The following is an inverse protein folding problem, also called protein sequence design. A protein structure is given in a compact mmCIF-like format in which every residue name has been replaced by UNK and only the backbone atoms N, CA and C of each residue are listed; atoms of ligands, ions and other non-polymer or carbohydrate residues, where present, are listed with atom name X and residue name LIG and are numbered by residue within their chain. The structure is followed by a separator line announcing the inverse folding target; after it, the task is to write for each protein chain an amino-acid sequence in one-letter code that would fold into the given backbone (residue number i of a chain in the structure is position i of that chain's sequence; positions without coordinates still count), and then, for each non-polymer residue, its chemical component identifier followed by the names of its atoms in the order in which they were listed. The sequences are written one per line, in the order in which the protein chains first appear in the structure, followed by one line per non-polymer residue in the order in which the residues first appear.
data_IF_597780239092
#
_entry.id   IF_597780239092
#
_cell.length_a   1.000
_cell.length_b   1.000
_cell.length_c   1.000
_cell.angle_alpha   90.00
_cell.angle_beta   90.00
_cell.angle_gamma   90.00
#
_symmetry.space_group_name_H-M   'P 1'
#
loop_
_entity.id
_entity.type
_entity.pdbx_description
1 polymer ?
#
# COMPACT_ATOMS: atom_id res chain seq x y z
N UNK A 1 -9.32 2.81 6.49
CA UNK A 1 -8.30 2.35 5.92
C UNK A 1 -8.76 2.57 4.38
N UNK A 2 -8.28 2.77 3.52
CA UNK A 2 -8.71 3.47 2.18
C UNK A 2 -9.01 2.68 1.45
N UNK A 3 -9.77 2.42 0.05
CA UNK A 3 -9.65 2.11 -1.42
C UNK A 3 -8.22 1.97 -1.92
N UNK A 4 -7.47 2.41 -1.88
CA UNK A 4 -6.24 2.73 -2.71
C UNK A 4 -5.23 1.76 -1.69
N UNK A 5 -5.56 1.33 -0.16
CA UNK A 5 -4.47 0.30 0.75
C UNK A 5 -5.13 -1.11 0.35
N UNK A 6 -6.18 -1.44 -1.00
CA UNK A 6 -6.95 -2.40 -1.08
C UNK A 6 -6.13 -3.40 -1.85
N UNK A 7 -5.91 -4.57 -2.08
CA UNK A 7 -5.46 -5.52 -3.23
C UNK A 7 -6.24 -5.57 -4.41
N UNK A 8 -7.36 -5.28 -4.22
CA UNK A 8 -8.35 -5.13 -5.05
C UNK A 8 -8.64 -3.78 -5.77
N UNK A 9 -7.70 -2.79 -5.84
CA UNK A 9 -7.51 -1.76 -5.90
C UNK A 9 -6.41 -1.35 -7.43
N UNK A 10 -7.38 -1.20 -8.18
CA UNK A 10 -6.41 -1.11 -10.00
C UNK A 10 -6.41 0.18 -9.84
N UNK A 11 -5.00 0.92 -9.67
CA UNK A 11 -4.34 2.16 -9.81
C UNK A 11 -4.44 2.58 -11.38
N UNK A 12 -5.09 3.85 -11.64
CA UNK A 12 -5.38 4.70 -13.12
C UNK A 12 -4.61 5.96 -12.69
N UNK A 13 -4.67 6.71 -11.64
CA UNK A 13 -3.90 8.33 -12.05
C UNK A 13 -3.46 8.67 -10.37
N UNK A 14 -3.41 9.88 -10.09
CA UNK A 14 -3.01 10.60 -8.64
C UNK A 14 -4.29 10.92 -7.96
N UNK A 15 -4.90 10.86 -8.69
CA UNK A 15 -6.51 11.10 -7.79
C UNK A 15 -7.20 9.93 -7.47
N UNK A 16 -7.43 9.17 -8.28
CA UNK A 16 -8.51 8.02 -8.34
C UNK A 16 -8.19 6.98 -9.01
N UNK A 17 -8.88 5.82 -8.84
CA UNK A 17 -8.54 4.00 -9.42
C UNK A 17 -9.85 3.33 -9.59
N UNK A 18 -9.96 2.33 -9.19
CA UNK A 18 -11.24 1.21 -9.68
C UNK A 18 -10.66 -0.08 -8.90
N UNK A 19 -12.46 -0.45 -8.49
CA UNK A 19 -12.10 -1.50 -7.52
C UNK A 19 -12.58 -2.47 -8.43
N UNK A 20 -11.52 -3.48 -8.56
CA UNK A 20 -11.32 -4.78 -9.11
C UNK A 20 -12.64 -5.36 -8.93
N UNK A 21 -13.24 -6.02 -7.85
CA UNK A 21 -14.36 -6.09 -7.78
C UNK A 21 -15.94 -5.64 -8.79
N UNK A 22 -16.01 -4.38 -7.69
CA UNK A 22 -17.22 -3.21 -8.81
C UNK A 22 -17.28 -2.93 -10.05
N UNK A 23 -15.41 -2.79 -10.09
CA UNK A 23 -15.40 -1.92 -11.68
C UNK A 23 -15.97 -0.27 -11.82
N UNK A 24 -16.31 -0.22 -10.34
CA UNK A 24 -16.34 1.46 -10.07
C UNK A 24 -14.87 2.18 -9.77
N UNK A 25 -14.86 3.29 -10.40
CA UNK A 25 -13.79 4.26 -10.22
C UNK A 25 -14.23 4.99 -8.34
N UNK A 26 -13.10 4.88 -7.91
CA UNK A 26 -13.29 5.24 -6.57
C UNK A 26 -11.99 6.25 -6.28
N UNK A 27 -11.95 7.36 -5.48
CA UNK A 27 -11.00 8.33 -5.53
C UNK A 27 -9.98 7.98 -4.57
N UNK A 28 -8.86 8.27 -4.55
CA UNK A 28 -7.96 8.39 -3.25
C UNK A 28 -8.16 9.17 -1.99
N UNK A 29 -8.56 9.64 -2.07
CA UNK A 29 -9.03 10.87 -1.15
C UNK A 29 -10.56 11.53 -1.07
N UNK A 30 -10.85 11.74 -0.17
CA UNK A 30 -11.96 12.57 0.24
C UNK A 30 -13.29 11.27 0.46
N UNK A 31 -14.48 12.05 0.39
CA UNK A 31 -15.79 11.16 0.24
C UNK A 31 -16.08 9.89 -0.43
N UNK A 32 -15.72 8.71 -0.18
CA UNK A 32 -16.00 7.68 -1.03
C UNK A 32 -14.96 7.26 -1.13
N UNK A 33 -13.80 7.56 -0.77
CA UNK A 33 -12.49 6.82 -1.23
C UNK A 33 -12.34 5.62 0.45
N UNK A 34 -12.86 5.51 1.15
CA UNK A 34 -13.17 4.81 2.79
C UNK A 34 -13.47 3.24 1.99
N UNK A 35 -12.44 2.01 2.78
CA UNK A 35 -12.74 0.75 1.91
C UNK A 35 -13.78 -0.12 2.60
N UNK A 36 -14.25 -0.73 1.76
CA UNK A 36 -15.36 -1.30 1.74
C UNK A 36 -15.57 -3.15 2.56
N UNK A 37 -16.30 -3.58 2.97
CA UNK A 37 -16.21 -4.67 3.94
C UNK A 37 -15.11 -6.33 3.03
N UNK A 38 -15.03 -5.70 1.78
CA UNK A 38 -14.24 -6.67 1.36
C UNK A 38 -12.52 -6.54 1.17
N UNK A 39 -12.56 -5.61 2.29
CA UNK A 39 -11.33 -4.76 1.81
C UNK A 39 -10.05 -6.03 2.15
N UNK A 40 -8.63 -5.97 1.67
CA UNK A 40 -7.98 -7.20 2.32
C UNK A 40 -6.39 -6.12 1.42
N UNK A 41 -5.63 -6.00 2.25
CA UNK A 41 -4.53 -5.46 2.96
C UNK A 41 -3.90 -5.28 1.27
N UNK A 42 -3.38 -4.34 0.73
CA UNK A 42 -2.04 -4.90 -0.44
C UNK A 42 -1.37 -4.78 0.01
N UNK A 43 0.33 -5.87 -0.52
CA UNK A 43 1.38 -5.71 0.26
C UNK A 43 1.79 -4.16 -0.40
N UNK A 44 2.40 -3.62 0.55
CA UNK A 44 2.71 -2.22 1.16
C UNK A 44 4.23 -2.81 2.22
N UNK A 45 5.21 -1.99 1.77
CA UNK A 45 6.24 -1.88 2.57
C UNK A 45 5.84 -1.75 3.89
N UNK A 46 5.21 -0.41 4.14
CA UNK A 46 4.37 -0.32 5.66
C UNK A 46 3.43 -1.18 6.28
N UNK A 47 3.23 -2.47 5.15
CA UNK A 47 2.90 -3.62 6.00
C UNK A 47 3.77 -5.00 6.05
N UNK A 48 5.12 -4.30 6.02
CA UNK A 48 5.94 -5.81 5.89
C UNK A 48 6.48 -5.33 7.46
N UNK A 49 6.77 -6.99 7.46
CA UNK A 49 7.62 -6.95 8.68
C UNK A 49 9.28 -6.87 8.81
N UNK A 50 10.28 -6.38 7.69
CA UNK A 50 11.15 -5.97 7.56
C UNK A 50 11.34 -4.29 7.65
N UNK A 51 10.03 -3.31 7.66
CA UNK A 51 10.24 -2.41 7.19
C UNK A 51 10.00 -1.50 9.00
N UNK A 52 10.59 -0.76 9.51
CA UNK A 52 10.76 -0.42 10.57
C UNK A 52 11.31 1.36 10.70
N UNK A 53 11.02 1.73 11.69
CA UNK A 53 11.31 3.07 12.20
C UNK A 53 10.98 4.11 11.00
N UNK A 54 9.54 3.79 10.43
CA UNK A 54 8.85 5.36 9.60
C UNK A 54 9.48 6.94 10.33
N UNK A 55 10.01 7.47 9.77
CA UNK A 55 9.47 8.86 10.20
C UNK A 55 8.38 9.69 9.93
N UNK A 56 8.08 11.20 9.91
CA UNK A 56 6.38 11.35 10.04
C UNK A 56 6.10 11.36 8.47
N UNK A 57 7.19 11.09 7.16
CA UNK A 57 6.32 11.20 5.82
C UNK A 57 6.39 9.57 5.40
N UNK A 58 6.75 8.94 6.44
CA UNK A 58 6.69 7.44 5.87
C UNK A 58 8.13 6.58 5.37
N UNK A 59 9.05 7.45 5.32
CA UNK A 59 10.62 6.63 5.25
C UNK A 59 11.23 6.37 6.20
N UNK A 60 11.57 4.98 6.27
CA UNK A 60 12.27 3.78 6.80
C UNK A 60 12.89 3.23 6.85
N UNK A 61 13.29 1.97 7.32
CA UNK A 61 14.57 1.29 6.76
C UNK A 61 13.81 -0.17 6.57
N UNK A 62 14.54 -0.72 5.67
CA UNK A 62 14.36 -2.00 5.15
C UNK A 62 15.26 -2.85 5.58
N UNK A 63 15.11 -3.90 6.61
CA UNK A 63 16.78 -4.85 6.57
C UNK A 63 16.14 -5.91 6.02
N UNK A 64 15.27 -6.23 5.08
CA UNK A 64 15.48 -7.46 4.36
C UNK A 64 16.21 -7.87 3.38
N UNK A 65 17.41 -7.40 3.28
CA UNK A 65 18.67 -7.81 2.39
C UNK A 65 19.84 -7.40 3.63
N UNK A 66 20.70 -8.27 3.07
CA UNK A 66 21.96 -8.18 4.23
C UNK A 66 22.50 -7.16 4.01
N UNK A 67 22.44 -5.93 3.58
CA UNK A 67 22.36 -4.12 3.81
C UNK A 67 21.08 -3.74 4.03
N UNK A 68 21.40 -3.07 5.01
CA UNK A 68 19.75 -1.98 4.95
C UNK A 68 20.05 -0.80 4.49
N UNK A 69 18.47 -0.61 3.81
CA UNK A 69 18.73 0.67 2.67
C UNK A 69 17.09 1.53 3.40
N UNK A 70 16.95 2.34 2.95
CA UNK A 70 15.64 2.87 3.11
C UNK A 70 14.67 2.75 2.09
N UNK A 71 13.62 2.75 2.84
CA UNK A 71 12.13 2.40 2.45
C UNK A 71 11.45 3.51 2.60
N UNK A 72 10.06 3.28 1.91
CA UNK A 72 8.88 4.45 1.96
C UNK A 72 7.57 3.72 2.36
N UNK A 73 6.73 3.98 3.24
CA UNK A 73 5.85 3.20 3.64
C UNK A 73 4.76 2.59 2.72
N UNK A 74 4.15 3.37 1.83
CA UNK A 74 3.41 3.48 0.27
C UNK A 74 4.22 2.57 -0.98
N UNK A 75 5.58 2.64 -0.48
CA UNK A 75 5.93 1.51 -1.60
C UNK A 75 5.13 0.27 -1.95
N UNK A 76 4.34 -0.17 -3.07
CA UNK A 76 4.03 -1.04 -3.26
C UNK A 76 4.91 -2.47 -3.10
N UNK A 77 4.52 -3.55 -2.15
CA UNK A 77 5.63 -4.55 -1.89
C UNK A 77 5.26 -6.28 -2.91
N UNK A 78 3.78 -6.01 -4.14
CA UNK A 78 3.44 -6.65 -4.67
C UNK A 78 4.44 -7.71 -5.12
N UNK A 79 5.87 -7.58 -5.88
CA UNK A 79 6.91 -7.99 -6.42
C UNK A 79 8.06 -8.22 -5.76
N UNK A 80 8.12 -7.21 -3.91
CA UNK A 80 9.52 -7.74 -3.68
C UNK A 80 8.94 -9.21 -3.02
N UNK A 81 10.53 -9.70 -2.99
CA UNK A 81 11.07 -11.16 -3.39
C UNK A 81 11.53 -11.52 -1.28
N UNK A 82 11.24 -10.00 -0.86
CA UNK A 82 11.32 -9.96 0.36
C UNK A 82 10.22 -9.64 1.14
N UNK A 83 9.25 -9.44 0.52
CA UNK A 83 8.41 -9.08 1.61
C UNK A 83 7.37 -10.18 2.26
N UNK A 84 6.99 -9.91 3.37
CA UNK A 84 6.45 -10.74 4.69
C UNK A 84 5.57 -9.58 5.37
N UNK A 85 3.85 -10.23 5.29
CA UNK A 85 3.44 -9.59 6.09
C UNK A 85 2.96 -9.79 7.83
#
# INVERSE_FOLDING_TARGET
MKHNNCVNYINLDCEKGMCALSKVIVPIDGEGSDACPKFEAAPACGNCQNFENPDKYGIGTCKGFCKENWAYSTCGAFSCENYKK
#
